data_IF_828715892835
#
_entry.id   IF_828715892835
#
_cell.length_a   1.000
_cell.length_b   1.000
_cell.length_c   1.000
_cell.angle_alpha   90.00
_cell.angle_beta   90.00
_cell.angle_gamma   90.00
#
_symmetry.space_group_name_H-M   'P 1'
#
loop_
_entity.id
_entity.type
_entity.pdbx_description
1 polymer ?
#
# COMPACT_ATOMS: atom_id res chain seq x y z
N UNK A 1 5.85 -11.20 -2.19
CA UNK A 1 5.77 -9.85 -3.31
C UNK A 1 6.83 -9.85 -3.91
N UNK A 2 5.84 -9.86 -5.56
CA UNK A 2 7.12 -9.37 -6.77
C UNK A 2 7.23 -7.92 -6.35
N UNK A 3 9.11 -7.61 -6.65
CA UNK A 3 9.57 -6.90 -7.05
C UNK A 3 9.56 -5.98 -8.22
N UNK A 4 8.26 -5.01 -8.12
CA UNK A 4 7.97 -4.51 -9.84
C UNK A 4 8.32 -3.09 -9.00
N UNK A 5 8.27 -2.00 -10.10
CA UNK A 5 8.81 -0.69 -9.84
C UNK A 5 7.38 0.19 -10.39
N UNK A 6 6.64 0.60 -9.38
CA UNK A 6 5.25 1.68 -9.66
C UNK A 6 5.86 2.72 -8.96
N UNK A 7 5.11 4.00 -9.97
CA UNK A 7 4.51 5.51 -9.00
C UNK A 7 4.09 5.41 -8.54
N UNK A 8 4.31 6.26 -7.08
CA UNK A 8 3.27 6.47 -6.32
C UNK A 8 3.33 7.94 -5.92
N UNK A 9 2.72 8.64 -5.48
CA UNK A 9 2.44 9.67 -4.86
C UNK A 9 3.21 10.18 -3.63
N UNK A 10 3.99 11.14 -3.56
CA UNK A 10 5.06 11.32 -2.88
C UNK A 10 4.51 11.33 -1.75
N UNK A 11 3.66 12.34 -1.35
CA UNK A 11 2.61 12.12 0.04
C UNK A 11 2.48 10.99 0.53
N UNK A 12 1.77 9.81 -0.30
CA UNK A 12 1.63 8.59 0.06
C UNK A 12 2.62 7.61 0.73
N UNK A 13 4.17 7.88 -0.06
CA UNK A 13 5.36 7.42 0.32
C UNK A 13 6.11 8.07 1.83
N UNK A 14 5.43 9.17 1.31
CA UNK A 14 6.30 10.19 2.90
C UNK A 14 4.86 9.85 3.89
N UNK A 15 3.82 9.40 4.15
CA UNK A 15 2.74 9.31 5.20
C UNK A 15 3.48 7.49 5.78
N UNK A 16 3.66 6.55 4.89
CA UNK A 16 4.46 5.40 5.10
C UNK A 16 5.37 5.17 5.65
N UNK A 17 6.44 6.01 5.27
CA UNK A 17 7.66 6.05 5.70
C UNK A 17 7.60 6.48 6.84
N UNK A 18 6.81 7.28 6.95
CA UNK A 18 7.21 8.52 8.52
C UNK A 18 7.02 7.27 9.59
N UNK A 19 5.87 6.31 9.50
CA UNK A 19 5.68 4.80 10.47
C UNK A 19 6.71 4.44 10.74
N UNK A 20 7.77 4.17 10.32
CA UNK A 20 9.22 3.65 10.74
C UNK A 20 8.98 2.19 9.70
N UNK A 21 9.74 1.52 10.39
CA UNK A 21 10.59 -0.20 10.10
C UNK A 21 8.93 -1.14 10.09
N UNK A 22 8.84 -1.23 8.72
CA UNK A 22 7.37 -2.13 8.13
C UNK A 22 6.56 -1.62 7.38
N UNK A 23 7.17 -0.20 7.02
CA UNK A 23 6.47 0.73 6.27
C UNK A 23 5.66 -0.07 4.77
N UNK A 24 6.54 -0.45 4.02
CA UNK A 24 6.42 -1.33 2.83
C UNK A 24 5.04 -2.51 3.67
N UNK A 25 5.30 -2.84 4.98
CA UNK A 25 4.16 -4.01 4.93
C UNK A 25 2.83 -3.27 4.88
N UNK A 26 3.11 -2.62 5.58
CA UNK A 26 1.53 -1.43 5.50
C UNK A 26 1.07 -1.34 4.45
N UNK A 27 1.76 -0.32 3.99
CA UNK A 27 1.72 0.07 2.19
C UNK A 27 1.26 -1.38 1.32
N UNK A 28 1.65 -2.46 1.43
CA UNK A 28 0.99 -3.08 0.84
C UNK A 28 -0.28 -4.09 1.01
N UNK A 29 -0.54 -4.02 2.79
CA UNK A 29 -1.65 -4.25 3.21
C UNK A 29 -2.96 -3.37 2.86
N UNK A 30 -2.70 -2.17 2.77
CA UNK A 30 -3.58 -1.05 2.53
C UNK A 30 -3.68 -1.10 0.65
N UNK A 31 -3.10 -1.54 -0.13
CA UNK A 31 -3.39 -1.84 -1.40
C UNK A 31 -3.82 -3.19 -1.70
N UNK A 32 -4.11 -3.80 -0.75
CA UNK A 32 -4.56 -5.43 -0.93
C UNK A 32 -5.85 -5.22 -0.25
N UNK A 33 -6.05 -4.42 0.49
CA UNK A 33 -7.23 -3.92 0.80
C UNK A 33 -8.11 -2.76 0.01
N UNK A 34 -7.71 -1.98 -0.85
CA UNK A 34 -8.49 -1.10 -1.74
C UNK A 34 -8.58 -2.20 -3.09
N UNK A 35 -7.56 -3.26 -3.62
CA UNK A 35 -7.80 -3.45 -4.74
C UNK A 35 -8.73 -4.75 -4.81
N UNK A 36 -8.61 -5.50 -3.11
CA UNK A 36 -9.33 -6.79 -3.17
C UNK A 36 -10.56 -6.72 -2.20
N UNK A 37 -10.80 -5.39 -1.81
CA UNK A 37 -11.86 -5.17 -0.76
C UNK A 37 -12.94 -4.93 -0.73
N UNK A 38 -13.49 -4.83 -2.04
CA UNK A 38 -14.75 -5.15 -2.61
C UNK A 38 -15.59 -5.79 -3.63
N UNK A 39 -15.24 -7.81 -2.80
CA UNK A 39 -15.27 -8.14 -3.41
C UNK A 39 -16.59 -9.00 -3.01
N UNK A 40 -17.10 -7.88 -1.67
CA UNK A 40 -18.82 -7.95 -1.36
C UNK A 40 -19.43 -6.81 -0.95
N UNK A 41 -19.71 -6.40 -2.56
CA UNK A 41 -21.06 -5.59 -2.99
C UNK A 41 -21.42 -5.88 -4.60
N UNK A 42 -22.31 -6.95 -4.63
CA UNK A 42 -22.70 -6.46 -5.99
C UNK A 42 -24.01 -7.91 -5.74
#
# INVERSE_FOLDING_TARGET
KEQITIRLDADVVAHFRSEGRGWQTRLNAALRRAAFGTADQH
#
